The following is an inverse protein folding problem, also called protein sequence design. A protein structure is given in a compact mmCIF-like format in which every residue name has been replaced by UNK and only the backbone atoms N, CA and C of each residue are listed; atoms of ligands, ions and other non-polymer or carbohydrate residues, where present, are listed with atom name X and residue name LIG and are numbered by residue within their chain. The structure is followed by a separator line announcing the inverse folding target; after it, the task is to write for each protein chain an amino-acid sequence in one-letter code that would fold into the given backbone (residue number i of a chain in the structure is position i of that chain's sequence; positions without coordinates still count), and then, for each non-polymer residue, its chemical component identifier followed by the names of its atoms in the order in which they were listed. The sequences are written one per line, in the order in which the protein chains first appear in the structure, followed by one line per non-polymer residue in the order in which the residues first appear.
data_IF_846343590712
#
_entry.id   IF_846343590712
#
_cell.length_a   1.000
_cell.length_b   1.000
_cell.length_c   1.000
_cell.angle_alpha   90.00
_cell.angle_beta   90.00
_cell.angle_gamma   90.00
#
_symmetry.space_group_name_H-M   'P 1'
#
loop_
_entity.id
_entity.type
_entity.pdbx_description
1 polymer ?
#
# COMPACT_ATOMS: atom_id res chain seq x y z
N UNK A 1 3.56 -29.41 44.07
CA UNK A 1 5.15 -28.46 43.73
C UNK A 1 5.32 -28.23 42.26
N UNK A 2 5.31 -29.77 41.83
CA UNK A 2 5.48 -29.84 39.95
C UNK A 2 4.31 -28.79 39.59
N UNK A 3 3.11 -29.49 39.65
CA UNK A 3 2.11 -28.27 39.63
C UNK A 3 2.02 -26.99 38.74
N UNK A 4 2.24 -26.13 39.93
CA UNK A 4 2.60 -24.87 40.09
C UNK A 4 3.89 -24.41 38.98
N UNK A 5 4.57 -25.00 38.88
CA UNK A 5 6.11 -24.68 38.16
C UNK A 5 5.79 -25.34 36.78
N UNK A 6 4.76 -26.46 36.10
CA UNK A 6 4.15 -26.49 34.95
C UNK A 6 3.13 -25.11 34.40
N UNK A 7 1.95 -25.10 35.14
CA UNK A 7 1.47 -23.53 35.04
C UNK A 7 2.31 -22.46 34.84
N UNK A 8 3.24 -22.14 35.58
CA UNK A 8 3.92 -20.85 35.29
C UNK A 8 5.16 -21.03 34.34
N UNK A 9 5.40 -21.89 33.73
CA UNK A 9 6.18 -22.18 32.45
C UNK A 9 5.05 -22.48 31.32
N UNK A 10 4.38 -22.91 31.24
CA UNK A 10 2.86 -22.91 30.14
C UNK A 10 2.15 -21.15 30.23
N UNK A 11 2.50 -20.90 31.23
CA UNK A 11 1.84 -19.34 31.19
C UNK A 11 2.83 -18.62 30.22
N UNK A 12 4.53 -19.05 30.87
CA UNK A 12 5.50 -17.92 30.19
C UNK A 12 5.25 -18.46 28.91
N UNK A 13 5.01 -19.67 28.01
CA UNK A 13 5.15 -19.93 26.88
C UNK A 13 4.29 -19.69 26.05
N UNK A 14 2.81 -19.28 26.74
CA UNK A 14 1.53 -18.50 26.38
C UNK A 14 1.98 -17.25 25.96
N UNK A 15 2.07 -16.36 26.57
CA UNK A 15 2.58 -14.98 26.88
C UNK A 15 4.03 -14.99 25.83
N UNK A 16 4.97 -15.44 25.34
CA UNK A 16 5.65 -15.65 24.75
C UNK A 16 5.56 -16.13 23.30
N UNK A 17 4.19 -16.79 22.88
CA UNK A 17 3.77 -17.39 21.84
C UNK A 17 2.51 -15.65 21.59
N UNK A 18 1.83 -14.75 22.49
CA UNK A 18 1.32 -13.94 22.25
C UNK A 18 2.10 -13.24 22.06
N UNK A 19 3.45 -12.51 22.69
CA UNK A 19 4.12 -11.38 22.49
C UNK A 19 4.84 -12.02 20.83
N UNK A 20 4.89 -12.97 20.39
CA UNK A 20 5.84 -13.60 19.19
C UNK A 20 4.90 -13.30 17.81
N UNK A 21 3.09 -13.76 18.59
CA UNK A 21 2.19 -13.07 17.50
C UNK A 21 2.04 -11.47 17.35
N UNK A 22 1.77 -11.33 18.30
CA UNK A 22 1.98 -9.44 18.31
C UNK A 22 2.58 -8.89 17.39
N UNK A 23 4.38 -9.28 17.28
CA UNK A 23 5.47 -8.63 16.45
C UNK A 23 4.95 -9.14 15.16
N UNK A 24 4.67 -9.94 15.11
CA UNK A 24 4.75 -10.64 13.36
C UNK A 24 3.42 -9.71 12.54
N UNK A 25 2.12 -9.58 13.45
CA UNK A 25 1.07 -9.31 13.05
C UNK A 25 1.31 -7.66 12.92
N UNK A 26 2.40 -6.73 13.22
CA UNK A 26 2.69 -5.92 13.38
C UNK A 26 3.71 -5.41 12.12
N UNK A 27 4.54 -6.24 11.75
CA UNK A 27 5.62 -6.17 10.92
C UNK A 27 4.76 -6.72 9.80
N UNK A 28 3.73 -7.23 9.47
CA UNK A 28 2.63 -7.47 8.33
C UNK A 28 2.17 -6.20 8.29
N UNK A 29 1.35 -5.56 9.06
CA UNK A 29 0.91 -4.17 9.12
C UNK A 29 1.92 -2.84 8.13
N UNK A 30 2.61 -2.74 9.13
CA UNK A 30 3.70 -2.04 8.81
C UNK A 30 4.37 -2.31 6.72
N UNK A 31 4.19 -3.66 6.18
CA UNK A 31 4.73 -4.38 5.07
C UNK A 31 3.68 -3.83 4.41
N UNK A 32 2.38 -3.67 4.87
CA UNK A 32 1.03 -3.58 3.47
C UNK A 32 1.14 -2.08 3.53
N UNK A 33 1.69 -1.35 4.46
CA UNK A 33 1.28 0.20 4.76
C UNK A 33 2.32 0.76 3.92
N UNK A 34 3.45 0.11 3.63
CA UNK A 34 4.59 0.48 2.82
C UNK A 34 4.12 -0.12 1.16
N UNK A 35 3.75 -1.10 1.07
CA UNK A 35 3.20 -1.33 -0.53
C UNK A 35 1.93 -0.10 -1.18
N UNK A 36 0.97 -0.03 0.11
CA UNK A 36 0.45 0.98 -0.26
C UNK A 36 0.93 2.14 -0.53
N UNK A 37 1.78 3.07 0.18
CA UNK A 37 2.12 4.00 -0.38
C UNK A 37 3.59 4.25 -1.35
N UNK A 38 3.81 3.10 -1.68
CA UNK A 38 4.76 2.71 -3.03
C UNK A 38 3.10 3.55 -4.30
N UNK A 39 2.67 2.18 -4.63
CA UNK A 39 1.49 2.69 -5.10
C UNK A 39 1.00 3.81 -5.34
N UNK A 40 0.83 4.64 -3.73
CA UNK A 40 0.12 5.79 -4.10
C UNK A 40 1.35 7.13 -4.87
N UNK A 41 2.51 7.10 -4.47
CA UNK A 41 3.14 7.99 -4.93
C UNK A 41 3.48 7.97 -6.28
N UNK A 42 3.73 6.57 -6.85
CA UNK A 42 4.25 6.20 -7.72
C UNK A 42 2.93 6.50 -8.85
N UNK A 43 1.57 5.97 -8.53
CA UNK A 43 0.76 6.77 -9.35
C UNK A 43 0.63 8.42 -9.38
N UNK A 44 0.69 8.86 -8.76
CA UNK A 44 0.95 10.36 -8.05
C UNK A 44 1.71 10.94 -9.00
N UNK A 45 3.02 10.24 -9.07
CA UNK A 45 4.01 11.24 -9.82
C UNK A 45 3.80 10.98 -11.37
N UNK A 46 2.85 9.92 -12.13
CA UNK A 46 2.14 9.70 -13.34
C UNK A 46 1.54 10.89 -13.60
N UNK A 47 0.55 10.83 -13.10
CA UNK A 47 -0.68 11.89 -12.50
C UNK A 47 0.04 13.30 -12.76
N UNK A 48 0.68 14.06 -12.33
CA UNK A 48 1.25 15.52 -12.11
C UNK A 48 2.30 15.54 -13.66
N UNK A 49 3.27 14.20 -13.52
CA UNK A 49 4.28 14.09 -14.75
C UNK A 49 4.43 13.89 -15.76
N UNK A 50 2.95 12.85 -16.23
CA UNK A 50 2.97 12.03 -17.25
C UNK A 50 3.37 10.75 -17.56
N UNK A 51 4.24 10.81 -18.79
CA UNK A 51 4.77 9.85 -18.93
C UNK A 51 6.14 9.68 -18.61
N UNK A 52 6.52 8.22 -18.12
CA UNK A 52 7.60 8.25 -17.20
C UNK A 52 8.16 6.73 -17.99
N UNK A 53 9.38 6.40 -18.46
CA UNK A 53 10.06 5.63 -18.44
C UNK A 53 10.32 4.78 -16.68
N UNK A 54 10.87 3.68 -16.13
CA UNK A 54 10.82 3.09 -15.07
C UNK A 54 12.14 3.87 -14.34
N UNK A 55 12.91 3.91 -15.31
CA UNK A 55 14.23 5.01 -14.75
C UNK A 55 13.70 6.27 -13.72
N UNK A 56 13.27 6.94 -14.94
CA UNK A 56 12.59 8.14 -14.85
C UNK A 56 11.56 8.04 -13.57
N UNK A 57 10.61 7.44 -13.11
CA UNK A 57 9.74 7.30 -12.05
C UNK A 57 10.53 6.97 -10.72
N UNK A 58 11.66 6.04 -11.19
CA UNK A 58 11.73 5.89 -9.58
C UNK A 58 12.62 6.84 -9.06
N UNK A 59 13.38 7.42 -9.89
CA UNK A 59 14.02 9.13 -9.77
C UNK A 59 12.71 10.08 -9.08
N UNK A 60 12.50 10.00 -9.88
CA UNK A 60 10.54 11.61 -9.43
C UNK A 60 10.42 11.00 -8.12
N UNK A 61 10.10 9.48 -8.12
CA UNK A 61 9.49 8.69 -6.60
C UNK A 61 10.82 9.20 -5.29
N UNK A 62 11.78 9.12 -5.43
CA UNK A 62 13.14 8.65 -4.61
C UNK A 62 12.82 10.66 -4.40
N UNK A 63 13.48 11.77 -5.14
CA UNK A 63 13.30 13.14 -5.26
C UNK A 63 11.69 13.28 -4.26
N UNK A 64 10.51 12.75 -4.41
CA UNK A 64 9.70 13.33 -4.13
C UNK A 64 9.98 12.98 -2.63
N UNK A 65 10.05 11.49 -2.19
CA UNK A 65 10.08 11.65 -0.84
C UNK A 65 11.40 12.36 -0.49
N UNK A 66 12.40 12.76 -0.43
CA UNK A 66 13.40 13.03 -0.06
C UNK A 66 13.10 15.36 0.46
N UNK A 67 12.04 15.45 -0.79
CA UNK A 67 11.42 17.16 -0.46
C UNK A 67 10.46 16.76 0.26
N UNK A 68 9.81 16.23 0.33
CA UNK A 68 8.36 16.20 1.11
C UNK A 68 8.80 15.85 3.11
N UNK A 69 9.52 14.37 2.35
CA UNK A 69 9.67 13.92 3.93
C UNK A 69 11.25 13.87 4.59
N UNK A 70 11.95 14.51 3.66
CA UNK A 70 13.72 14.79 4.36
C UNK A 70 14.17 13.54 4.26
N UNK A 71 13.77 11.70 3.80
CA UNK A 71 13.86 10.46 3.79
C UNK A 71 15.26 10.27 2.68
N UNK A 72 15.58 9.49 2.46
CA UNK A 72 16.53 8.37 1.67
C UNK A 72 16.32 7.65 1.49
N UNK A 73 15.53 6.69 0.47
CA UNK A 73 15.34 5.49 -0.01
C UNK A 73 15.76 5.23 -1.29
N UNK A 74 15.77 3.55 -1.64
CA UNK A 74 15.70 3.37 -3.06
C UNK A 74 14.31 2.66 -3.23
N UNK A 75 13.77 3.30 -3.71
CA UNK A 75 11.70 3.29 -4.06
C UNK A 75 11.74 1.71 -5.28
N UNK A 76 10.55 0.94 -5.13
CA UNK A 76 10.85 -0.40 -5.54
C UNK A 76 9.71 0.49 -6.74
N UNK A 77 10.37 0.53 -8.01
CA UNK A 77 9.31 1.61 -8.83
C UNK A 77 8.95 0.19 -9.39
N UNK A 78 9.23 -1.11 -9.41
CA UNK A 78 8.90 -2.07 -10.36
C UNK A 78 7.43 -2.87 -9.75
N UNK A 79 7.35 -3.55 -8.54
CA UNK A 79 6.52 -3.62 -7.93
C UNK A 79 5.25 -2.54 -7.48
N UNK A 80 5.57 -1.64 -7.80
CA UNK A 80 4.77 -0.43 -7.51
C UNK A 80 3.71 -0.36 -8.92
N UNK A 81 4.49 -0.37 -9.88
CA UNK A 81 4.03 -0.28 -11.58
C UNK A 81 2.93 -1.44 -11.76
N UNK A 82 3.60 -2.60 -11.72
CA UNK A 82 3.23 -4.11 -11.34
C UNK A 82 1.92 -4.42 -10.67
N UNK A 83 1.67 -3.51 -9.75
CA UNK A 83 0.48 -3.76 -8.69
C UNK A 83 -0.73 -2.91 -9.25
N UNK A 84 -0.28 -1.38 -9.93
CA UNK A 84 -1.17 -0.45 -10.63
C UNK A 84 -1.26 -1.37 -11.87
N UNK A 85 -0.58 -1.95 -12.79
CA UNK A 85 -1.16 -2.56 -14.04
C UNK A 85 -1.88 -3.46 -13.82
N UNK A 86 -1.76 -4.34 -12.64
CA UNK A 86 -2.45 -5.57 -12.44
C UNK A 86 -3.74 -4.47 -11.81
N UNK A 87 -4.08 -3.69 -11.12
CA UNK A 87 -5.40 -3.10 -10.98
C UNK A 87 -5.85 -2.54 -12.36
N UNK A 88 -4.95 -2.24 -13.52
CA UNK A 88 -5.30 -1.67 -14.52
C UNK A 88 -5.86 -0.09 -14.64
N UNK A 89 -5.25 0.60 -14.04
CA UNK A 89 -5.34 1.76 -13.92
C UNK A 89 -4.02 2.54 -14.23
N UNK A 90 -2.75 2.03 -14.52
CA UNK A 90 -1.46 2.33 -15.52
C UNK A 90 -1.27 1.24 -16.59
N UNK A 91 -0.89 1.93 -17.99
CA UNK A 91 -0.66 1.47 -18.62
C UNK A 91 0.87 1.61 -19.32
N UNK A 92 1.22 0.94 -20.48
CA UNK A 92 2.36 1.05 -21.17
C UNK A 92 2.14 1.68 -22.42
N UNK A 93 3.18 2.39 -23.14
CA UNK A 93 3.30 2.80 -24.23
C UNK A 93 4.53 1.79 -25.27
N UNK A 94 3.65 1.46 -26.25
CA UNK A 94 4.70 0.78 -27.70
C UNK A 94 6.31 1.37 -27.42
N UNK A 95 6.78 2.22 -26.64
CA UNK A 95 8.38 2.72 -26.25
C UNK A 95 8.23 2.28 -25.30
N UNK A 96 7.91 1.74 -24.71
CA UNK A 96 8.13 1.50 -23.07
C UNK A 96 7.82 2.18 -21.66
N UNK A 97 7.44 3.50 -21.90
CA UNK A 97 6.57 4.65 -20.90
C UNK A 97 5.39 4.11 -20.51
N UNK A 98 5.47 4.32 -19.14
CA UNK A 98 3.94 3.89 -18.22
C UNK A 98 3.08 5.23 -18.12
N UNK A 99 2.28 5.17 -18.28
CA UNK A 99 1.25 6.59 -17.98
C UNK A 99 -0.07 5.98 -17.31
N UNK A 100 -0.58 6.63 -16.35
CA UNK A 100 -1.89 6.69 -15.42
C UNK A 100 -3.00 6.86 -16.50
N UNK A 101 -4.20 6.17 -16.59
CA UNK A 101 -5.38 6.04 -16.77
C UNK A 101 -6.06 7.34 -16.15
N UNK A 102 -7.34 8.16 -17.11
CA UNK A 102 -7.55 9.21 -16.33
C UNK A 102 -8.74 8.92 -15.36
N UNK A 103 -8.14 9.98 -14.08
CA UNK A 103 -8.28 10.06 -12.55
C UNK A 103 -10.04 9.32 -12.69
N UNK A 104 -10.61 9.57 -13.17
CA UNK A 104 -12.50 9.53 -13.39
C UNK A 104 -12.58 7.86 -13.32
N UNK A 105 -11.61 7.29 -14.58
CA UNK A 105 -11.72 5.83 -14.89
C UNK A 105 -11.18 4.76 -14.23
N UNK A 106 -9.69 5.61 -13.40
CA UNK A 106 -9.34 4.86 -12.22
C UNK A 106 -10.44 4.44 -11.20
N UNK A 107 -10.70 5.79 -10.75
CA UNK A 107 -11.54 5.56 -9.58
C UNK A 107 -12.87 4.77 -9.77
N UNK A 108 -13.55 4.14 -11.06
CA UNK A 108 -14.42 3.39 -11.38
C UNK A 108 -14.04 2.02 -11.59
N UNK A 109 -12.64 2.17 -11.55
CA UNK A 109 -11.59 0.27 -11.65
C UNK A 109 -11.53 0.14 -10.08
N UNK A 110 -10.70 0.61 -9.40
CA UNK A 110 -11.10 0.73 -8.01
C UNK A 110 -12.42 0.35 -7.34
N UNK A 111 -13.29 1.22 -7.86
CA UNK A 111 -14.56 0.84 -7.09
C UNK A 111 -14.53 2.18 -5.66
N UNK A 112 -16.01 1.82 -5.08
CA UNK A 112 -16.13 2.15 -3.86
C UNK A 112 -15.51 1.93 -2.72
N UNK A 113 -14.91 2.54 -1.90
CA UNK A 113 -13.99 1.93 -0.85
C UNK A 113 -15.79 1.27 0.20
N UNK A 114 -15.11 0.62 1.07
CA UNK A 114 -15.90 0.20 2.45
C UNK A 114 -16.41 1.54 3.40
N UNK A 115 -15.81 2.62 3.49
CA UNK A 115 -15.76 3.91 3.97
C UNK A 115 -16.69 4.66 3.13
N UNK A 116 -17.00 4.93 1.84
CA UNK A 116 -17.66 5.24 1.65
C UNK A 116 -18.83 4.82 1.36
N UNK A 117 -19.10 3.52 1.26
CA UNK A 117 -20.62 2.60 1.32
C UNK A 117 -21.28 2.47 2.73
N UNK A 118 -20.21 2.65 3.56
CA UNK A 118 -20.76 3.21 5.10
C UNK A 118 -20.98 4.71 5.56
N UNK A 119 -20.31 5.51 4.61
CA UNK A 119 -21.10 6.93 4.80
C UNK A 119 -22.27 7.24 3.96
N UNK A 120 -22.06 6.47 3.19
CA UNK A 120 -23.48 6.33 1.82
C UNK A 120 -24.95 6.03 2.90
N UNK A 121 -24.42 4.73 3.47
CA UNK A 121 -25.56 4.33 4.35
C UNK A 121 -25.93 5.17 5.65
N UNK A 122 -24.99 5.60 6.13
CA UNK A 122 -25.52 6.79 7.21
C UNK A 122 -26.45 7.95 6.80
N UNK A 123 -25.83 8.25 5.60
CA UNK A 123 -26.62 9.55 5.15
C UNK A 123 -27.61 9.16 4.13
N UNK A 124 -28.19 7.98 4.51
CA UNK A 124 -29.80 7.46 3.86
C UNK A 124 -29.83 7.87 2.38
N UNK A 125 -28.76 7.92 1.73
CA UNK A 125 -28.83 7.83 0.60
C UNK A 125 -28.37 6.45 -0.25
N UNK A 126 -29.95 5.62 -0.56
CA UNK A 126 -29.91 4.55 -0.98
C UNK A 126 -29.33 4.55 -2.74
N UNK A 127 -28.49 3.58 -3.44
CA UNK A 127 -28.54 3.66 -4.49
C UNK A 127 -29.50 3.36 -5.37
N UNK A 128 -29.70 3.73 -6.16
CA UNK A 128 -30.75 3.22 -7.27
C UNK A 128 -30.56 2.34 -8.49
#
# INVERSE_FOLDING_TARGET
MATYQNLVTQSMYDKQLDSGKGTLLHLCDDVIQQEVKEVMISFYILMEQGKATLEDLDLRCEELIKEEFGERCNFDVDDAVQKLEKLGIVARDPIGRYYCIGLKRANEIIGTTTEELVLKAKQGVTPS
#
